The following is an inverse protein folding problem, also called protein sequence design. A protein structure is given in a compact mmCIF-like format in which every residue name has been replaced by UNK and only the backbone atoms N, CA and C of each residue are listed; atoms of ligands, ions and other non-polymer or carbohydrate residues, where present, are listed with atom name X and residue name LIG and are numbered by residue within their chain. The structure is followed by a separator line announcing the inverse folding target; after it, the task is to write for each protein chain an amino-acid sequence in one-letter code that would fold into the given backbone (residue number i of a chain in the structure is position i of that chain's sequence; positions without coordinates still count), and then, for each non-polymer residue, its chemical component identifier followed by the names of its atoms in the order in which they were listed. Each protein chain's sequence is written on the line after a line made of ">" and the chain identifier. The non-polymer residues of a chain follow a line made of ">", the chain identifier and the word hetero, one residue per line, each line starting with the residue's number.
data_IF_700403972978
#
_entry.id   IF_700403972978
#
_cell.length_a   1.000
_cell.length_b   1.000
_cell.length_c   1.000
_cell.angle_alpha   90.00
_cell.angle_beta   90.00
_cell.angle_gamma   90.00
#
_symmetry.space_group_name_H-M   'P 1'
#
loop_
_entity.id
_entity.type
_entity.pdbx_description
1 polymer ?
#
# COMPACT_ATOMS: atom_id res chain seq x y z
N UNK A 1 -59.54 10.87 14.24
CA UNK A 1 -60.51 10.11 14.22
C UNK A 1 -60.13 8.63 14.05
N UNK A 2 -59.99 8.58 15.66
CA UNK A 2 -60.79 6.96 15.41
C UNK A 2 -59.93 5.73 15.79
N UNK A 3 -59.14 5.06 16.30
CA UNK A 3 -59.48 4.02 17.90
C UNK A 3 -58.90 3.25 18.33
N UNK A 4 -58.50 3.09 19.59
CA UNK A 4 -58.07 1.88 20.52
C UNK A 4 -58.39 0.74 20.11
N UNK A 5 -57.82 -0.39 20.10
CA UNK A 5 -58.15 -1.44 20.96
C UNK A 5 -56.81 -2.41 21.68
N UNK A 6 -56.75 -2.27 22.62
CA UNK A 6 -56.59 -3.22 23.76
C UNK A 6 -57.00 -4.27 23.49
N UNK A 7 -56.79 -5.27 23.99
CA UNK A 7 -57.05 -6.77 24.66
C UNK A 7 -56.40 -7.26 25.79
N UNK A 8 -56.39 -7.31 27.01
CA UNK A 8 -55.42 -7.95 27.93
C UNK A 8 -56.26 -9.20 28.29
N UNK A 9 -56.29 -10.54 28.79
CA UNK A 9 -56.41 -11.64 29.75
C UNK A 9 -55.56 -12.85 30.23
N UNK A 10 -55.68 -13.62 30.37
CA UNK A 10 -55.87 -13.22 32.17
C UNK A 10 -54.41 -14.79 32.81
N UNK A 11 -54.69 -14.36 34.14
CA UNK A 11 -53.37 -14.79 35.05
C UNK A 11 -54.46 -16.48 34.94
N UNK A 12 -53.49 -17.53 34.78
CA UNK A 12 -54.32 -18.87 36.02
C UNK A 12 -53.49 -18.90 36.84
N UNK A 13 -53.47 -19.21 38.19
CA UNK A 13 -52.46 -19.80 39.45
C UNK A 13 -53.29 -21.18 39.26
N UNK A 14 -51.92 -22.37 39.69
CA UNK A 14 -52.06 -23.64 40.00
C UNK A 14 -51.02 -23.84 41.06
N UNK A 15 -51.03 -23.56 42.21
CA UNK A 15 -50.48 -24.46 43.76
C UNK A 15 -50.38 -25.93 42.92
N UNK A 16 -49.06 -26.00 43.42
CA UNK A 16 -48.67 -28.25 43.80
C UNK A 16 -47.92 -28.36 44.25
N UNK A 17 -47.82 -28.29 45.77
CA UNK A 17 -46.79 -28.70 46.90
C UNK A 17 -46.50 -29.88 46.25
N UNK A 18 -45.22 -30.24 46.35
CA UNK A 18 -44.55 -31.82 46.20
C UNK A 18 -43.51 -31.75 46.91
N UNK A 19 -43.16 -32.61 48.30
CA UNK A 19 -41.85 -33.04 49.20
C UNK A 19 -40.99 -33.08 48.55
N UNK A 20 -40.21 -32.71 49.78
CA UNK A 20 -38.14 -32.86 49.71
C UNK A 20 -37.86 -34.66 50.13
N UNK A 21 -37.00 -34.81 49.40
CA UNK A 21 -35.76 -35.79 49.37
C UNK A 21 -34.58 -34.84 49.11
N UNK A 22 -33.53 -34.97 50.07
CA UNK A 22 -32.05 -34.76 49.65
C UNK A 22 -31.61 -35.76 48.75
N UNK A 23 -31.33 -35.98 47.74
CA UNK A 23 -30.22 -36.38 47.14
C UNK A 23 -28.71 -35.51 47.57
N UNK A 24 -27.69 -36.42 48.35
CA UNK A 24 -26.54 -36.14 48.23
C UNK A 24 -26.11 -36.05 46.71
N UNK A 25 -25.68 -35.08 46.16
CA UNK A 25 -25.16 -35.11 44.74
C UNK A 25 -23.38 -34.80 45.49
N UNK A 26 -22.66 -36.42 45.31
CA UNK A 26 -21.15 -35.68 45.24
C UNK A 26 -20.92 -35.18 43.94
N UNK A 27 -20.13 -33.85 44.22
CA UNK A 27 -19.64 -33.23 42.97
C UNK A 27 -18.18 -33.83 43.03
N UNK A 28 -18.37 -34.26 41.75
CA UNK A 28 -16.73 -35.03 41.05
C UNK A 28 -16.05 -33.37 40.86
N UNK A 29 -15.34 -33.34 41.39
CA UNK A 29 -14.39 -31.83 41.18
C UNK A 29 -13.18 -32.44 39.89
N UNK A 30 -13.84 -32.57 38.30
CA UNK A 30 -13.33 -32.74 37.09
C UNK A 30 -12.28 -31.46 37.10
N UNK A 31 -10.70 -32.23 36.99
CA UNK A 31 -9.96 -30.39 36.96
C UNK A 31 -10.25 -30.00 35.49
N UNK A 32 -9.93 -29.02 35.32
CA UNK A 32 -10.34 -27.77 34.63
C UNK A 32 -8.81 -28.08 33.66
N UNK A 33 -8.80 -28.90 32.34
CA UNK A 33 -7.79 -29.00 31.49
C UNK A 33 -7.99 -27.12 30.99
N UNK A 34 -6.60 -26.62 30.95
CA UNK A 34 -6.42 -25.41 30.46
C UNK A 34 -6.17 -25.68 28.92
N UNK A 35 -7.67 -24.80 28.41
CA UNK A 35 -7.55 -25.00 26.69
C UNK A 35 -7.65 -23.54 26.08
N UNK A 36 -6.64 -22.67 27.25
CA UNK A 36 -6.08 -21.23 26.46
C UNK A 36 -4.94 -21.36 26.18
N UNK A 37 -3.98 -22.20 25.57
CA UNK A 37 -2.68 -21.63 25.29
C UNK A 37 -2.40 -22.06 23.84
N UNK A 38 -3.33 -23.12 22.98
CA UNK A 38 -3.09 -23.14 21.98
C UNK A 38 -4.14 -22.05 21.08
N UNK A 39 -5.05 -21.36 21.12
CA UNK A 39 -5.31 -19.96 20.32
C UNK A 39 -4.61 -19.15 20.61
N UNK A 40 -3.95 -19.07 21.76
CA UNK A 40 -3.06 -17.53 21.54
C UNK A 40 -1.53 -18.04 20.79
N UNK A 41 -0.59 -19.07 21.06
CA UNK A 41 -0.20 -19.61 20.30
C UNK A 41 -0.31 -19.36 18.98
N UNK A 42 -1.46 -20.21 18.48
CA UNK A 42 -1.89 -20.16 16.95
C UNK A 42 -1.98 -18.94 16.65
N UNK A 43 -2.63 -17.76 17.31
CA UNK A 43 -2.68 -16.32 16.83
C UNK A 43 -0.95 -15.40 16.56
N UNK A 44 0.28 -15.99 17.27
CA UNK A 44 1.11 -15.82 17.72
C UNK A 44 1.71 -16.13 15.95
N UNK A 45 1.48 -16.96 15.40
CA UNK A 45 2.22 -17.45 14.42
C UNK A 45 2.19 -16.83 12.88
N UNK A 46 0.83 -16.02 13.34
CA UNK A 46 0.19 -15.21 12.12
C UNK A 46 0.55 -13.49 11.93
N UNK A 47 1.04 -13.34 11.01
CA UNK A 47 1.30 -12.11 10.78
C UNK A 47 0.01 -11.73 9.60
N UNK A 48 -0.84 -10.83 9.88
CA UNK A 48 -2.01 -10.05 9.26
C UNK A 48 -1.56 -8.85 8.26
N UNK A 49 -1.43 -9.05 7.19
CA UNK A 49 -1.13 -8.21 6.15
C UNK A 49 -2.32 -7.18 5.54
N UNK A 50 -2.37 -5.98 5.77
CA UNK A 50 -2.99 -4.91 4.98
C UNK A 50 -2.61 -4.98 3.49
N UNK A 51 -3.87 -5.22 2.41
CA UNK A 51 -3.54 -4.84 1.14
C UNK A 51 -4.46 -4.38 0.36
N UNK A 52 -4.39 -3.96 -0.45
CA UNK A 52 -5.28 -3.26 -1.40
C UNK A 52 -5.59 -4.94 -2.17
N UNK A 53 -6.85 -4.60 -2.85
CA UNK A 53 -7.57 -5.76 -3.55
C UNK A 53 -7.24 -6.05 -4.96
N UNK A 54 -6.80 -4.47 -5.11
CA UNK A 54 -6.61 -4.65 -7.18
C UNK A 54 -5.69 -3.09 -7.03
N UNK A 55 -4.68 -3.09 -6.86
CA UNK A 55 -3.82 -2.00 -7.15
C UNK A 55 -2.20 -2.40 -7.32
N UNK A 56 -2.16 -2.96 -8.68
CA UNK A 56 -0.96 -3.33 -9.35
C UNK A 56 -0.05 -2.36 -9.81
N UNK A 57 0.82 -2.33 -9.69
CA UNK A 57 1.82 -3.69 -9.36
C UNK A 57 2.23 -3.97 -8.28
N UNK A 58 1.40 -2.96 -7.11
CA UNK A 58 1.73 -3.06 -5.51
C UNK A 58 0.90 -4.52 -4.99
N UNK A 59 0.16 -4.58 -4.85
CA UNK A 59 -0.64 -6.13 -4.23
C UNK A 59 -1.85 -5.86 -4.84
N UNK A 60 -2.37 -7.19 -4.85
CA UNK A 60 -3.78 -7.62 -5.50
C UNK A 60 -4.48 -9.17 -4.77
N UNK A 61 -5.21 -9.24 -5.06
CA UNK A 61 -5.89 -10.46 -4.33
C UNK A 61 -5.35 -12.13 -5.07
N UNK A 62 -4.44 -12.29 -6.12
CA UNK A 62 -4.27 -13.53 -6.66
C UNK A 62 -2.43 -13.29 -6.12
N UNK A 63 -1.96 -12.23 -5.05
CA UNK A 63 -0.90 -12.11 -4.62
C UNK A 63 0.25 -11.81 -5.61
N UNK A 64 -0.13 -11.61 -6.58
CA UNK A 64 0.78 -10.98 -8.14
C UNK A 64 1.53 -9.54 -7.94
N UNK A 65 1.45 -9.15 -6.87
CA UNK A 65 1.89 -7.62 -6.87
C UNK A 65 3.61 -7.72 -5.83
N UNK A 66 4.17 -7.08 -5.87
CA UNK A 66 5.79 -7.21 -5.68
C UNK A 66 5.56 -7.02 -4.13
N UNK A 67 4.44 -6.29 -3.58
CA UNK A 67 4.43 -5.99 -2.14
C UNK A 67 3.71 -6.93 -1.71
N UNK A 68 3.15 -7.78 -2.26
CA UNK A 68 2.18 -9.24 -1.43
C UNK A 68 3.76 -10.31 -1.25
N UNK A 69 4.83 -10.47 -2.54
CA UNK A 69 5.94 -11.01 -2.23
C UNK A 69 6.94 -10.57 -1.51
N UNK A 70 7.11 -9.78 -1.10
CA UNK A 70 7.66 -9.13 0.07
C UNK A 70 7.32 -8.96 1.31
N UNK A 71 5.98 -9.23 1.33
CA UNK A 71 5.31 -9.34 2.59
C UNK A 71 5.19 -10.74 2.70
N UNK A 72 5.21 -11.85 2.02
CA UNK A 72 5.55 -13.33 2.15
C UNK A 72 6.50 -13.61 2.34
N UNK A 73 8.24 -12.73 1.84
CA UNK A 73 9.48 -13.08 2.46
C UNK A 73 9.83 -12.57 3.79
N UNK A 74 8.89 -11.35 4.07
CA UNK A 74 8.98 -10.80 5.32
C UNK A 74 8.44 -12.23 6.38
N UNK A 75 7.49 -12.21 6.47
CA UNK A 75 6.65 -13.29 6.92
C UNK A 75 7.52 -14.53 7.39
N UNK A 76 7.85 -15.34 6.53
CA UNK A 76 8.91 -16.55 6.38
C UNK A 76 10.28 -15.91 7.30
N UNK A 77 10.75 -14.95 6.90
CA UNK A 77 11.39 -14.70 8.03
C UNK A 77 11.56 -14.23 9.12
N UNK A 78 10.31 -14.22 9.72
CA UNK A 78 9.50 -13.90 11.31
C UNK A 78 9.01 -15.34 11.35
N UNK A 79 9.12 -16.13 10.58
CA UNK A 79 8.61 -17.60 11.02
C UNK A 79 6.98 -17.81 11.35
N UNK A 80 6.55 -16.38 10.86
CA UNK A 80 5.24 -16.85 10.48
C UNK A 80 4.75 -16.69 9.70
N UNK A 81 3.01 -17.05 9.68
CA UNK A 81 2.26 -17.31 8.29
C UNK A 81 1.48 -16.49 8.00
N UNK A 82 1.80 -15.50 6.70
CA UNK A 82 1.11 -14.44 6.12
C UNK A 82 -0.42 -14.58 6.12
N UNK A 83 -1.02 -14.09 6.44
CA UNK A 83 -2.95 -13.85 6.34
C UNK A 83 -2.76 -12.31 6.08
N UNK A 84 -3.11 -12.07 4.29
CA UNK A 84 -3.94 -10.98 3.88
C UNK A 84 -5.01 -10.93 3.96
N UNK A 85 -5.06 -9.32 4.33
CA UNK A 85 -6.22 -8.78 4.76
C UNK A 85 -7.03 -7.83 3.91
N UNK A 86 -7.75 -8.08 2.69
CA UNK A 86 -7.83 -7.11 1.24
C UNK A 86 -8.77 -5.88 1.47
N UNK A 87 -8.47 -4.73 1.07
CA UNK A 87 -9.46 -3.78 1.28
C UNK A 87 -9.56 -3.56 -0.06
N UNK A 88 -10.81 -2.88 -0.73
CA UNK A 88 -11.63 -2.71 -2.11
C UNK A 88 -11.15 -1.61 -2.63
N UNK A 89 -10.30 -0.66 -1.89
CA UNK A 89 -9.89 0.77 -2.39
C UNK A 89 -8.79 0.75 -1.94
N UNK A 90 -8.18 1.79 -2.40
CA UNK A 90 -6.60 2.35 -2.84
C UNK A 90 -6.22 2.45 -1.56
N UNK A 91 -4.80 2.13 -1.46
CA UNK A 91 -4.00 1.69 -0.61
C UNK A 91 -3.67 2.80 0.42
N UNK A 92 -3.34 4.01 -0.03
CA UNK A 92 -4.02 5.22 0.71
C UNK A 92 -5.10 5.02 2.55
N UNK A 93 -6.18 4.00 2.00
CA UNK A 93 -6.82 4.24 3.44
C UNK A 93 -6.53 2.82 4.39
N UNK A 94 -5.80 1.89 3.79
CA UNK A 94 -5.03 1.03 4.69
C UNK A 94 -4.95 0.95 6.18
N UNK A 95 -4.26 1.97 6.56
CA UNK A 95 -3.70 2.62 7.98
C UNK A 95 -5.33 2.83 8.71
N UNK A 96 -6.20 3.56 7.80
CA UNK A 96 -7.33 4.07 8.78
C UNK A 96 -8.15 2.89 8.32
N UNK A 97 -8.56 2.19 7.76
CA UNK A 97 -9.63 1.33 7.43
C UNK A 97 -9.13 -0.34 7.59
N UNK A 98 -8.15 -0.35 7.96
CA UNK A 98 -7.60 -1.63 8.34
C UNK A 98 -6.95 -1.95 9.23
N UNK A 99 -5.88 -0.90 9.76
CA UNK A 99 -4.87 -1.33 11.14
C UNK A 99 -5.27 -0.45 11.76
N UNK A 100 -5.69 0.55 11.79
CA UNK A 100 -5.91 1.19 12.96
C UNK A 100 -7.13 0.80 13.75
N UNK A 101 -7.88 0.15 13.02
CA UNK A 101 -8.85 -1.08 13.51
C UNK A 101 -8.48 -2.08 14.12
N UNK A 102 -7.63 -2.28 14.47
CA UNK A 102 -6.75 -3.79 14.46
C UNK A 102 -7.35 -5.23 13.48
N UNK A 103 -7.52 -4.77 12.27
CA UNK A 103 -8.19 -6.18 10.99
C UNK A 103 -6.92 -6.37 10.62
N UNK A 104 -5.94 -5.90 10.85
CA UNK A 104 -4.09 -6.55 10.21
C UNK A 104 -3.12 -5.98 11.46
N UNK A 105 -1.99 -5.84 10.98
CA UNK A 105 -0.66 -5.82 11.93
C UNK A 105 0.02 -5.07 11.11
N UNK A 106 0.30 -4.79 10.03
CA UNK A 106 1.38 -4.09 9.23
C UNK A 106 0.60 -3.96 7.70
N UNK A 107 1.53 -2.51 7.32
CA UNK A 107 1.12 -2.45 6.26
C UNK A 107 2.53 -1.90 5.32
N UNK A 108 2.38 -1.96 4.58
CA UNK A 108 3.59 -2.37 3.22
C UNK A 108 3.81 -1.01 2.31
N UNK A 109 5.26 -0.47 2.20
CA UNK A 109 5.02 0.33 1.42
C UNK A 109 4.90 1.63 1.27
N UNK A 110 4.74 2.21 3.16
CA UNK A 110 4.90 3.44 3.65
C UNK A 110 6.22 4.61 3.38
N UNK A 111 5.79 5.44 3.21
CA UNK A 111 7.26 6.28 3.49
C UNK A 111 7.70 6.21 4.87
N UNK A 112 9.07 6.41 4.83
CA UNK A 112 9.70 6.08 6.04
C UNK A 112 9.43 8.00 7.22
N UNK A 113 8.78 7.96 8.64
CA UNK A 113 8.58 8.84 8.76
C UNK A 113 7.11 8.95 8.99
N UNK A 114 6.08 8.30 8.65
CA UNK A 114 4.74 8.24 8.20
C UNK A 114 4.05 8.45 9.51
N UNK A 115 3.48 10.05 9.78
CA UNK A 115 3.49 10.08 11.11
C UNK A 115 1.71 9.47 11.91
N UNK A 116 1.10 8.76 11.13
CA UNK A 116 -0.01 7.73 11.15
C UNK A 116 0.34 6.70 11.99
N UNK A 117 1.39 6.02 11.72
CA UNK A 117 2.12 5.04 12.43
C UNK A 117 3.69 4.85 12.75
N UNK A 118 4.28 3.78 13.63
CA UNK A 118 5.29 3.48 13.44
C UNK A 118 5.62 2.76 12.42
N UNK A 119 6.62 3.80 11.85
CA UNK A 119 7.73 2.86 10.57
C UNK A 119 8.72 2.00 10.79
N UNK A 120 9.22 1.40 10.06
CA UNK A 120 10.60 0.22 10.60
C UNK A 120 11.56 0.78 9.94
N UNK A 121 12.84 0.42 9.64
CA UNK A 121 13.96 0.80 8.73
C UNK A 121 13.52 0.87 7.57
N UNK A 122 13.63 1.59 6.76
CA UNK A 122 13.54 1.43 5.47
C UNK A 122 14.24 -0.14 4.81
N UNK A 123 13.01 -0.72 3.76
CA UNK A 123 13.74 -1.75 3.07
C UNK A 123 13.54 -1.78 1.48
N UNK A 124 13.42 -0.49 0.83
CA UNK A 124 14.06 -0.17 0.06
C UNK A 124 14.31 1.38 -0.16
N UNK A 125 14.70 2.01 -1.46
CA UNK A 125 14.67 3.48 -1.54
C UNK A 125 14.72 3.39 -3.16
N UNK A 126 13.40 3.97 -3.53
CA UNK A 126 12.88 3.87 -4.58
C UNK A 126 13.04 5.34 -5.49
N UNK A 127 13.11 5.70 -6.69
CA UNK A 127 12.86 7.42 -7.01
C UNK A 127 12.08 7.46 -8.07
N UNK A 128 11.73 8.84 -8.33
CA UNK A 128 11.37 9.09 -9.69
C UNK A 128 12.07 9.11 -10.84
N UNK A 129 11.63 8.97 -11.79
CA UNK A 129 12.24 8.22 -13.22
C UNK A 129 10.82 8.91 -14.72
N UNK A 130 12.05 9.14 -15.14
CA UNK A 130 11.74 9.36 -16.35
C UNK A 130 11.78 8.56 -17.76
N UNK A 131 10.22 8.29 -17.58
CA UNK A 131 10.46 7.18 -19.20
C UNK A 131 9.96 7.63 -20.25
N UNK A 132 11.13 7.02 -21.06
CA UNK A 132 10.81 7.34 -22.60
C UNK A 132 11.06 6.26 -23.86
N UNK A 133 10.82 6.21 -24.68
CA UNK A 133 11.21 5.16 -25.63
C UNK A 133 12.82 5.24 -26.45
N UNK A 134 13.07 4.00 -26.48
CA UNK A 134 14.35 4.16 -26.84
C UNK A 134 14.81 4.56 -28.11
N UNK A 135 14.07 4.98 -28.89
CA UNK A 135 14.09 4.93 -30.34
C UNK A 135 13.39 6.83 -30.60
N UNK A 136 13.42 7.54 -29.14
CA UNK A 136 13.24 8.93 -29.10
C UNK A 136 14.49 9.54 -29.42
N UNK A 137 14.47 11.23 -30.05
CA UNK A 137 14.87 11.29 -29.98
C UNK A 137 15.33 12.59 -29.29
N UNK A 138 14.48 13.16 -27.80
CA UNK A 138 14.87 13.71 -27.10
C UNK A 138 15.58 13.06 -25.85
N UNK A 139 16.39 14.28 -25.70
CA UNK A 139 17.26 14.19 -24.43
C UNK A 139 16.97 14.12 -22.95
N UNK A 140 16.45 13.65 -22.68
CA UNK A 140 15.83 14.10 -21.14
C UNK A 140 16.41 13.46 -20.14
N UNK A 141 17.02 14.05 -19.17
CA UNK A 141 17.92 13.17 -18.42
C UNK A 141 17.53 13.52 -16.71
N UNK A 142 16.96 14.84 -16.83
CA UNK A 142 16.55 15.73 -15.69
C UNK A 142 16.24 17.04 -15.38
N UNK A 143 15.66 18.05 -14.70
CA UNK A 143 14.80 18.68 -15.19
C UNK A 143 14.95 19.80 -15.99
N UNK A 144 16.62 20.20 -16.05
CA UNK A 144 17.18 20.90 -16.83
C UNK A 144 17.51 20.59 -18.38
N UNK A 145 16.83 19.69 -18.45
CA UNK A 145 16.82 18.71 -19.67
C UNK A 145 16.21 19.96 -21.34
N UNK A 146 17.01 20.21 -22.02
CA UNK A 146 16.42 21.50 -22.39
C UNK A 146 14.99 20.53 -23.58
N UNK A 147 15.53 19.76 -24.18
CA UNK A 147 14.16 18.89 -24.57
C UNK A 147 12.70 18.40 -24.24
N UNK A 148 12.85 18.76 -22.77
CA UNK A 148 11.56 18.36 -22.28
C UNK A 148 10.98 19.85 -22.71
N UNK A 149 11.46 20.85 -23.07
CA UNK A 149 10.31 21.90 -23.63
C UNK A 149 9.65 22.06 -25.13
N UNK A 150 10.82 20.90 -25.62
CA UNK A 150 9.72 20.28 -26.85
C UNK A 150 9.28 18.58 -26.70
N UNK A 151 8.72 18.39 -25.68
CA UNK A 151 7.94 17.94 -25.58
C UNK A 151 6.81 17.98 -25.46
N UNK A 152 5.28 17.84 -26.13
CA UNK A 152 3.92 18.04 -26.34
C UNK A 152 2.65 17.14 -25.50
N UNK A 153 3.60 16.39 -25.10
CA UNK A 153 2.61 15.55 -23.82
C UNK A 153 3.21 14.76 -23.07
N UNK A 154 3.35 15.26 -21.76
CA UNK A 154 4.32 14.50 -20.81
C UNK A 154 2.94 14.26 -19.88
N UNK A 155 3.24 12.85 -19.38
CA UNK A 155 2.38 11.95 -18.51
C UNK A 155 3.07 12.40 -17.19
N UNK A 156 2.15 12.33 -15.98
CA UNK A 156 2.20 12.77 -14.63
C UNK A 156 1.39 12.36 -13.82
N UNK A 157 2.07 12.28 -12.21
CA UNK A 157 0.68 11.89 -11.19
C UNK A 157 0.63 13.55 -10.74
N UNK A 158 -0.75 13.84 -10.60
CA UNK A 158 -1.56 15.19 -10.29
C UNK A 158 -0.85 15.02 -8.50
N UNK A 159 -0.33 16.35 -8.03
CA UNK A 159 0.19 16.21 -6.23
C UNK A 159 1.19 15.27 -6.03
N UNK A 160 1.95 15.27 -7.17
CA UNK A 160 3.08 14.17 -6.66
C UNK A 160 4.43 15.47 -7.05
N UNK A 161 6.09 15.25 -6.75
CA UNK A 161 6.98 15.84 -7.49
C UNK A 161 7.29 16.17 -8.63
N UNK A 162 6.73 15.56 -9.76
CA UNK A 162 6.73 15.64 -10.66
C UNK A 162 5.83 17.39 -11.20
N UNK A 163 4.72 16.78 -10.70
CA UNK A 163 3.56 17.90 -10.34
C UNK A 163 4.49 19.40 -10.14
N UNK A 164 5.23 19.17 -9.23
CA UNK A 164 5.98 20.42 -8.25
C UNK A 164 6.52 21.45 -9.47
N UNK A 165 7.66 20.54 -10.10
CA UNK A 165 8.30 20.75 -11.06
C UNK A 165 8.10 20.95 -12.52
N UNK A 166 6.82 20.61 -13.05
CA UNK A 166 6.19 20.99 -14.28
C UNK A 166 5.64 22.78 -13.97
N UNK A 167 4.88 22.56 -12.52
CA UNK A 167 4.71 24.15 -12.43
C UNK A 167 6.13 24.95 -12.05
N UNK A 168 6.77 24.61 -11.53
CA UNK A 168 8.05 25.79 -11.12
C UNK A 168 8.70 26.13 -12.99
N UNK A 169 8.74 24.90 -14.01
CA UNK A 169 9.06 24.74 -15.26
C UNK A 169 7.77 25.75 -16.26
N UNK A 170 6.30 26.13 -15.33
CA UNK A 170 5.61 26.75 -16.51
C UNK A 170 5.15 25.94 -17.35
N UNK A 171 5.69 24.45 -17.21
CA UNK A 171 5.26 23.12 -18.00
C UNK A 171 3.52 22.95 -18.10
N UNK A 172 3.05 22.93 -16.28
CA UNK A 172 2.02 22.37 -16.41
C UNK A 172 0.59 22.26 -16.43
N UNK A 173 0.51 23.58 -16.85
CA UNK A 173 -1.11 23.74 -18.05
C UNK A 173 -1.25 23.39 -19.04
N UNK A 174 0.24 23.03 -20.44
CA UNK A 174 -0.07 22.44 -21.65
C UNK A 174 0.05 21.21 -21.20
N UNK A 175 0.75 20.50 -20.21
CA UNK A 175 0.06 19.31 -20.00
C UNK A 175 -0.96 18.54 -19.55
N UNK A 176 -1.62 19.15 -18.44
CA UNK A 176 -2.87 19.05 -17.34
C UNK A 176 -3.89 18.63 -18.50
N UNK A 177 -4.31 19.40 -19.82
CA UNK A 177 -5.37 19.06 -20.20
C UNK A 177 -5.09 17.24 -20.61
N UNK A 178 -4.01 17.08 -21.11
CA UNK A 178 -3.48 15.53 -21.75
C UNK A 178 -3.44 14.82 -20.71
N UNK A 179 -3.24 14.80 -19.27
CA UNK A 179 -3.42 13.93 -18.01
C UNK A 179 -4.62 14.06 -17.76
N UNK A 180 -5.40 14.93 -17.76
CA UNK A 180 -7.10 15.08 -17.61
C UNK A 180 -7.91 14.05 -18.83
N UNK A 181 -7.53 14.29 -19.52
CA UNK A 181 -8.11 13.69 -20.70
C UNK A 181 -7.75 12.07 -20.94
N UNK A 182 -6.59 11.69 -19.79
CA UNK A 182 -6.88 10.38 -19.53
C UNK A 182 -7.21 9.83 -18.57
N UNK A 183 -8.17 10.64 -17.86
CA UNK A 183 -8.88 9.97 -16.95
C UNK A 183 -10.71 9.45 -16.91
N UNK A 184 -10.84 8.86 -16.61
CA UNK A 184 -12.26 8.19 -16.98
C UNK A 184 -12.98 8.73 -15.98
N UNK A 185 -14.12 10.11 -16.07
CA UNK A 185 -15.07 10.29 -15.15
C UNK A 185 -16.18 9.34 -15.93
N UNK A 186 -16.58 8.14 -15.32
CA UNK A 186 -17.45 7.51 -15.39
C UNK A 186 -18.73 7.72 -14.24
N UNK A 187 -18.07 8.33 -13.04
CA UNK A 187 -19.14 8.51 -12.29
C UNK A 187 -19.06 9.64 -11.37
N UNK A 188 -20.27 10.61 -10.98
CA UNK A 188 -19.61 11.57 -10.27
C UNK A 188 -19.37 11.60 -8.54
N UNK A 189 -19.62 10.43 -8.50
CA UNK A 189 -19.15 9.55 -6.71
C UNK A 189 -17.75 9.04 -7.21
N UNK A 190 -16.99 8.98 -8.27
CA UNK A 190 -15.85 8.13 -8.60
C UNK A 190 -15.12 9.50 -7.23
N UNK A 191 -14.28 9.33 -6.39
CA UNK A 191 -13.64 9.29 -5.79
C UNK A 191 -11.97 8.67 -6.37
N UNK A 192 -11.80 8.17 -7.39
CA UNK A 192 -10.74 7.76 -7.83
C UNK A 192 -10.01 8.05 -8.99
N UNK A 193 -10.09 9.67 -9.23
CA UNK A 193 -9.38 9.91 -10.95
C UNK A 193 -8.13 9.74 -11.20
N UNK A 194 -7.31 8.90 -10.34
CA UNK A 194 -6.21 8.47 -10.99
C UNK A 194 -6.18 7.45 -12.52
N UNK A 195 -5.10 7.85 -13.52
CA UNK A 195 -4.54 7.26 -14.33
C UNK A 195 -4.25 6.10 -13.79
N UNK A 196 -4.19 5.14 -14.37
CA UNK A 196 -3.44 4.10 -13.67
C UNK A 196 -2.03 3.44 -14.82
N UNK A 197 -1.05 3.15 -13.26
CA UNK A 197 0.38 3.50 -13.74
C UNK A 197 0.85 2.72 -15.25
N UNK A 198 0.56 1.84 -15.42
CA UNK A 198 0.20 1.46 -16.87
C UNK A 198 -0.35 1.67 -17.97
N UNK A 199 -1.25 2.49 -18.01
CA UNK A 199 -1.95 3.34 -19.02
C UNK A 199 -0.82 4.56 -19.19
N UNK A 200 -0.81 4.87 -18.36
CA UNK A 200 0.68 5.69 -18.48
C UNK A 200 2.20 5.67 -19.27
N UNK A 201 2.37 4.71 -18.84
CA UNK A 201 3.48 3.54 -19.54
C UNK A 201 2.74 3.27 -21.18
N UNK A 202 1.94 2.83 -21.44
CA UNK A 202 1.34 2.37 -22.78
C UNK A 202 1.46 3.46 -23.78
N UNK A 203 0.69 5.27 -23.00
CA UNK A 203 1.37 6.42 -23.51
C UNK A 203 2.20 6.63 -24.40
N UNK A 204 3.12 5.98 -23.27
CA UNK A 204 4.48 6.14 -23.70
C UNK A 204 4.69 5.50 -24.81
N UNK A 205 4.68 4.05 -24.86
CA UNK A 205 5.33 3.10 -25.22
C UNK A 205 4.48 2.92 -26.81
N UNK A 206 3.46 3.42 -26.91
CA UNK A 206 3.07 4.25 -28.67
C UNK A 206 3.34 5.38 -29.01
N UNK A 207 3.97 5.90 -28.59
CA UNK A 207 4.34 7.29 -28.63
C UNK A 207 3.17 8.78 -28.75
N UNK A 208 1.97 8.00 -27.96
CA UNK A 208 1.54 8.89 -27.72
C UNK A 208 1.74 10.01 -26.84
N UNK A 209 2.03 10.00 -26.04
CA UNK A 209 3.43 10.83 -25.54
C UNK A 209 4.69 9.99 -25.66
N UNK A 210 5.22 11.46 -25.70
CA UNK A 210 6.78 11.47 -25.64
C UNK A 210 7.99 11.21 -24.56
N UNK A 211 7.05 11.54 -23.35
CA UNK A 211 7.70 11.04 -21.82
C UNK A 211 6.57 11.26 -20.79
N UNK A 212 6.61 10.45 -19.98
CA UNK A 212 5.96 9.95 -18.50
C UNK A 212 7.19 10.20 -17.19
N UNK A 213 6.51 10.86 -16.42
CA UNK A 213 7.37 11.24 -15.20
C UNK A 213 6.75 10.15 -13.78
N UNK A 214 7.02 9.44 -13.37
CA UNK A 214 6.49 8.71 -11.92
C UNK A 214 7.31 8.11 -11.21
N UNK A 215 6.71 7.79 -10.46
CA UNK A 215 7.46 6.92 -9.22
C UNK A 215 8.10 5.27 -9.76
N UNK A 216 9.24 5.19 -9.53
CA UNK A 216 9.47 4.06 -10.21
C UNK A 216 9.04 2.68 -10.05
N UNK A 217 8.53 2.11 -8.66
CA UNK A 217 7.93 1.14 -8.49
C UNK A 217 6.48 0.58 -8.91
N UNK A 218 5.89 2.11 -8.77
CA UNK A 218 4.37 2.39 -9.78
C UNK A 218 4.39 1.49 -11.46
N UNK A 219 5.63 1.79 -11.65
CA UNK A 219 5.91 1.94 -13.72
C UNK A 219 6.76 0.85 -14.28
N UNK A 220 8.01 0.59 -13.25
CA UNK A 220 9.01 -0.19 -13.62
C UNK A 220 8.59 -1.92 -14.32
N UNK A 221 8.07 -2.43 -13.61
CA UNK A 221 7.30 -3.86 -14.21
C UNK A 221 6.53 -3.81 -15.73
N UNK A 222 5.92 -2.48 -16.07
CA UNK A 222 4.74 -2.06 -17.31
C UNK A 222 6.12 -1.98 -17.71
N UNK A 223 7.11 -1.06 -17.74
CA UNK A 223 7.96 -0.60 -18.52
C UNK A 223 9.33 -1.50 -19.10
N UNK A 224 9.73 -2.61 -18.14
CA UNK A 224 9.86 -3.64 -18.45
C UNK A 224 9.08 -4.74 -19.16
N UNK A 225 8.16 -4.61 -19.47
CA UNK A 225 7.36 -5.83 -19.93
C UNK A 225 7.50 -4.73 -21.72
N UNK A 226 7.05 -3.98 -21.63
CA UNK A 226 6.99 -3.16 -23.06
C UNK A 226 8.11 -3.46 -24.01
N UNK A 227 9.35 -3.42 -23.05
CA UNK A 227 10.63 -3.75 -23.67
C UNK A 227 11.37 -2.67 -24.98
N UNK A 228 10.03 -1.44 -24.88
CA UNK A 228 10.54 -0.49 -25.72
C UNK A 228 11.00 0.67 -25.27
N UNK A 229 10.90 0.76 -23.86
CA UNK A 229 11.06 1.78 -23.09
C UNK A 229 12.51 1.61 -22.28
N UNK A 230 12.74 3.21 -21.51
CA UNK A 230 13.87 3.15 -20.83
C UNK A 230 13.23 4.31 -19.44
N UNK A 231 14.07 3.79 -18.26
CA UNK A 231 13.80 4.65 -17.35
C UNK A 231 14.78 5.40 -16.73
N UNK A 232 14.99 6.75 -16.72
CA UNK A 232 15.81 7.30 -16.15
C UNK A 232 16.08 7.62 -15.13
N UNK A 233 16.46 7.55 -13.72
CA UNK A 233 16.25 8.16 -12.30
C UNK A 233 16.92 9.69 -12.86
N UNK A 234 15.73 10.20 -11.93
CA UNK A 234 15.15 11.83 -12.05
C UNK A 234 16.48 12.00 -10.44
N UNK A 235 17.84 13.00 -10.82
CA UNK A 235 18.20 13.25 -9.56
C UNK A 235 17.41 14.12 -8.49
N UNK A 236 18.06 13.56 -7.12
CA UNK A 236 17.07 14.13 -5.87
C UNK A 236 17.84 15.96 -5.25
N UNK A 237 18.18 16.51 -6.15
CA UNK A 237 18.76 17.69 -5.92
C UNK A 237 17.69 19.10 -6.11
N UNK A 238 16.70 18.58 -6.48
CA UNK A 238 15.30 19.82 -6.82
C UNK A 238 14.75 20.34 -6.41
N UNK A 239 14.20 21.76 -6.46
CA UNK A 239 13.88 22.48 -5.30
C UNK A 239 12.57 23.18 -5.80
N UNK A 240 11.71 24.21 -5.27
CA UNK A 240 10.84 25.01 -5.60
C UNK A 240 11.20 26.16 -5.95
N UNK A 241 10.65 27.50 -6.57
CA UNK A 241 11.18 28.57 -6.90
C UNK A 241 11.30 29.09 -5.53
N UNK A 242 11.13 28.53 -4.25
CA UNK A 242 11.30 29.42 -2.74
C UNK A 242 12.71 28.64 -2.16
N UNK A 243 13.51 27.92 -2.95
CA UNK A 243 14.47 26.95 -2.55
C UNK A 243 13.94 25.85 -1.62
N UNK A 244 13.05 25.69 -1.52
CA UNK A 244 12.45 24.45 -0.95
C UNK A 244 12.23 22.97 -1.94
N UNK A 245 13.06 21.79 -0.61
CA UNK A 245 13.85 21.09 -1.52
C UNK A 245 12.47 20.14 -1.99
N UNK A 246 12.35 20.12 -3.30
CA UNK A 246 11.28 18.82 -3.81
C UNK A 246 12.17 17.67 -3.92
N UNK A 247 12.09 16.30 -3.08
CA UNK A 247 12.46 15.25 -2.94
C UNK A 247 11.90 14.17 -4.02
N UNK A 248 12.96 13.49 -4.87
CA UNK A 248 12.24 12.41 -5.79
C UNK A 248 13.02 11.20 -5.55
N UNK A 249 13.69 10.96 -4.30
CA UNK A 249 13.69 9.81 -3.58
C UNK A 249 13.17 9.69 -2.19
N UNK A 250 12.56 8.20 -2.34
CA UNK A 250 11.92 8.29 -1.25
C UNK A 250 12.07 7.01 -0.31
N UNK A 251 12.37 6.51 0.67
CA UNK A 251 12.43 5.49 2.01
C UNK A 251 11.24 4.92 1.98
N UNK A 252 11.19 3.67 1.75
CA UNK A 252 9.74 2.73 1.52
C UNK A 252 10.37 2.03 2.88
N UNK A 253 9.06 2.02 3.97
CA UNK A 253 9.03 1.14 5.43
C UNK A 253 7.82 0.69 5.55
N UNK A 254 7.81 -0.36 5.99
CA UNK A 254 6.55 -0.97 7.38
C UNK A 254 5.81 -0.41 8.16
N UNK A 255 4.68 -0.17 8.01
CA UNK A 255 4.07 0.64 9.26
C UNK A 255 3.40 -0.47 10.07
N UNK A 256 3.57 -0.23 11.40
CA UNK A 256 2.51 -0.63 12.16
C UNK A 256 2.02 0.55 13.11
N UNK A 257 1.31 -0.06 13.93
CA UNK A 257 0.54 0.33 14.84
C UNK A 257 1.36 1.51 15.95
N UNK A 258 1.01 2.58 16.49
CA UNK A 258 1.90 3.48 17.46
C UNK A 258 2.33 2.73 18.61
N UNK A 259 1.37 1.23 19.41
CA UNK A 259 1.26 1.33 20.22
C UNK A 259 2.54 -0.08 19.95
N UNK A 260 2.61 -0.35 19.01
CA UNK A 260 3.18 -2.05 18.36
C UNK A 260 4.57 -2.40 18.59
N UNK A 261 5.40 -1.76 19.01
CA UNK A 261 6.77 -1.18 19.35
C UNK A 261 7.64 -2.43 19.61
N UNK A 262 6.73 -4.22 19.78
CA UNK A 262 7.56 -4.64 19.95
C UNK A 262 7.88 -5.85 18.87
N UNK A 263 6.60 -5.49 17.64
CA UNK A 263 6.35 -5.93 16.58
C UNK A 263 7.10 -5.40 16.05
N UNK A 264 7.30 -4.08 16.00
CA UNK A 264 8.79 -3.19 15.28
C UNK A 264 9.70 -3.26 15.37
N UNK A 265 10.16 -4.03 16.71
CA UNK A 265 11.24 -4.61 17.02
C UNK A 265 11.39 -5.66 16.20
N UNK A 266 10.75 -6.59 16.07
CA UNK A 266 10.77 -7.70 15.26
C UNK A 266 10.94 -7.69 13.80
N UNK A 267 9.96 -7.01 13.41
CA UNK A 267 10.03 -6.40 11.88
C UNK A 267 11.35 -6.09 11.48
N UNK A 268 11.97 -5.11 12.18
CA UNK A 268 13.53 -4.98 12.00
C UNK A 268 14.48 -5.46 11.56
N UNK A 269 14.49 -6.79 12.56
CA UNK A 269 15.32 -7.57 12.71
C UNK A 269 15.04 -8.75 11.84
N UNK A 270 13.75 -8.55 11.37
CA UNK A 270 13.30 -9.88 10.29
C UNK A 270 13.62 -9.32 8.64
N UNK A 271 14.03 -7.85 8.82
CA UNK A 271 14.30 -7.27 6.98
C UNK A 271 15.76 -7.26 6.96
N UNK A 272 16.46 -7.73 7.77
CA UNK A 272 17.84 -7.75 7.92
C UNK A 272 18.04 -8.91 7.20
N UNK A 273 17.56 -10.36 7.89
CA UNK A 273 16.98 -11.84 7.08
C UNK A 273 16.73 -11.70 5.91
N UNK A 274 15.10 -11.14 5.65
CA UNK A 274 14.74 -10.95 4.62
C UNK A 274 15.66 -9.86 3.13
N UNK A 275 16.24 -9.56 3.21
CA UNK A 275 16.94 -8.45 2.40
C UNK A 275 17.30 -9.22 0.92
N UNK A 276 18.05 -10.14 0.67
CA UNK A 276 18.44 -10.99 -0.29
C UNK A 276 16.83 -11.33 -1.09
N UNK A 277 16.03 -12.16 -0.31
CA UNK A 277 14.66 -12.11 -1.24
C UNK A 277 13.88 -11.04 -1.52
N UNK A 278 13.87 -9.74 -0.91
CA UNK A 278 12.99 -8.53 -0.97
C UNK A 278 13.84 -7.82 -2.23
N UNK A 279 14.97 -8.08 -2.10
CA UNK A 279 16.16 -7.06 -3.19
C UNK A 279 16.35 -7.86 -4.59
N UNK A 280 15.78 -9.65 -4.43
CA UNK A 280 15.56 -10.33 -5.92
C UNK A 280 14.09 -9.31 -6.52
N UNK A 281 13.11 -9.57 -5.06
CA UNK A 281 11.98 -8.95 -5.75
C UNK A 281 11.51 -7.69 -6.58
N UNK A 282 12.59 -6.80 -5.83
CA UNK A 282 12.66 -5.63 -6.49
C UNK A 282 13.34 -5.49 -7.76
N UNK A 283 14.45 -6.51 -7.67
CA UNK A 283 14.74 -6.49 -9.39
C UNK A 283 14.22 -7.34 -10.48
N UNK A 284 13.15 -8.26 -9.97
CA UNK A 284 12.45 -8.97 -11.02
C UNK A 284 11.37 -7.85 -11.69
N UNK A 285 11.12 -7.05 -10.77
CA UNK A 285 10.16 -6.11 -11.54
C UNK A 285 10.79 -4.46 -11.96
N UNK A 286 12.29 -4.90 -11.78
CA UNK A 286 12.70 -3.73 -12.98
C UNK A 286 13.16 -2.45 -12.14
N UNK A 287 12.83 -2.19 -10.83
CA UNK A 287 12.71 -1.21 -10.09
C UNK A 287 14.29 -0.55 -9.72
N UNK A 288 14.86 0.24 -9.86
CA UNK A 288 16.20 0.71 -9.70
C UNK A 288 16.27 1.21 -7.85
N UNK A 289 17.16 0.36 -7.87
CA UNK A 289 17.74 -0.13 -6.53
C UNK A 289 18.96 1.40 -6.00
N UNK A 290 18.30 2.40 -5.47
CA UNK A 290 19.40 3.38 -4.83
C UNK A 290 20.20 2.95 -4.01
N UNK A 291 21.74 3.08 -4.13
CA UNK A 291 22.80 3.12 -3.15
C UNK A 291 22.34 3.69 -1.99
N UNK A 292 22.32 3.42 -1.16
CA UNK A 292 22.02 4.64 0.28
C UNK A 292 20.76 3.96 1.11
N UNK A 293 20.29 3.02 1.14
CA UNK A 293 19.69 2.22 2.17
C UNK A 293 20.22 2.40 3.45
N UNK A 294 20.58 2.90 4.75
CA UNK A 294 21.72 2.80 6.02
C UNK A 294 21.77 1.13 5.96
N UNK A 295 22.95 0.83 6.18
CA UNK A 295 23.18 -0.41 6.56
C UNK A 295 23.19 -0.43 7.78
N UNK A 296 22.11 -0.50 8.84
CA UNK A 296 22.08 -0.53 10.20
C UNK A 296 23.02 -1.20 11.03
#
# INVERSE_FOLDING_TARGET
>A
MVTDMIRAFPRALRLAAFASLPLLAVVAHAPATAGSSSSVEASANILRICAAADELPYSNKDRAGFENKIAEALAKAMRREPLFVYLNKPAIYLVRDLLDVNRCDVVMGLDTGDERVLTSKPYYRAPYVFIQRKDTKLEIRDWKSPDLFKATKIGFTPGSPSHLMLEKLGLFREHFNYMHSLTNFQDKRNKYTRVPPQRMVNEVADGTAEVSVNFAPEVASYVKAAGNLTLTVIPDDNTRADGVKIPHHFDQSIGVRKEDNNLLADINAALEKARPDIEEVLKSEGIPLLVGVPRS
#
